data_IF_527249552540
#
_entry.id   IF_527249552540
#
_cell.length_a   1.000
_cell.length_b   1.000
_cell.length_c   1.000
_cell.angle_alpha   90.00
_cell.angle_beta   90.00
_cell.angle_gamma   90.00
#
_symmetry.space_group_name_H-M   'P 1'
#
loop_
_entity.id
_entity.type
_entity.pdbx_description
1 polymer ?
#
# COMPACT_ATOMS: atom_id res chain seq x y z
N UNK A 1 -3.00 -40.24 -45.57
CA UNK A 1 -2.78 -39.12 -45.98
C UNK A 1 -3.69 -37.88 -45.33
N UNK A 2 -4.28 -38.31 -44.05
CA UNK A 2 -4.49 -37.32 -43.20
C UNK A 2 -3.48 -37.06 -42.22
N UNK A 3 -2.70 -37.80 -41.90
CA UNK A 3 -1.96 -37.56 -40.71
C UNK A 3 -0.48 -36.02 -41.06
N UNK A 4 -0.43 -35.91 -42.51
CA UNK A 4 0.60 -34.84 -42.52
C UNK A 4 0.42 -33.71 -42.38
N UNK A 5 -1.14 -33.27 -42.77
CA UNK A 5 -1.90 -32.21 -42.87
C UNK A 5 -1.82 -31.82 -41.30
N UNK A 6 -1.81 -32.51 -40.06
CA UNK A 6 -2.24 -32.15 -38.48
C UNK A 6 -0.81 -31.63 -38.01
N UNK A 7 0.45 -32.79 -38.77
CA UNK A 7 1.71 -32.32 -38.42
C UNK A 7 2.11 -30.62 -39.20
N UNK A 8 1.95 -30.38 -40.46
CA UNK A 8 2.43 -29.47 -41.42
C UNK A 8 1.68 -28.04 -40.02
N UNK A 9 0.47 -28.34 -39.37
CA UNK A 9 -0.22 -26.91 -38.84
C UNK A 9 0.27 -27.18 -37.60
N UNK A 10 0.37 -28.50 -36.92
CA UNK A 10 1.49 -28.39 -35.48
C UNK A 10 2.57 -27.57 -35.91
N UNK A 11 3.35 -27.85 -36.80
CA UNK A 11 4.81 -27.25 -37.16
C UNK A 11 4.90 -26.09 -37.28
N UNK A 12 3.51 -25.03 -37.92
CA UNK A 12 3.54 -24.38 -38.34
C UNK A 12 3.13 -23.10 -37.34
N UNK A 13 2.32 -23.23 -36.38
CA UNK A 13 2.12 -23.16 -34.87
C UNK A 13 2.96 -22.61 -33.95
N UNK A 14 4.13 -23.95 -34.35
CA UNK A 14 5.17 -23.81 -33.54
C UNK A 14 6.36 -22.73 -34.02
N UNK A 15 6.48 -23.02 -35.32
CA UNK A 15 7.26 -21.78 -36.06
C UNK A 15 7.12 -20.46 -35.66
N UNK A 16 5.63 -19.64 -36.02
CA UNK A 16 5.27 -18.34 -34.96
C UNK A 16 5.29 -18.20 -33.93
N UNK A 17 5.37 -19.16 -32.94
CA UNK A 17 5.68 -19.28 -31.72
C UNK A 17 6.65 -18.74 -31.30
N UNK A 18 7.89 -19.49 -32.34
CA UNK A 18 9.45 -19.40 -31.60
C UNK A 18 10.27 -18.14 -32.29
N UNK A 19 9.26 -17.16 -33.60
CA UNK A 19 9.70 -16.35 -33.66
C UNK A 19 9.33 -15.06 -33.07
N UNK A 20 8.52 -15.15 -31.88
CA UNK A 20 8.24 -14.17 -31.11
C UNK A 20 9.67 -13.69 -30.36
N UNK A 21 10.13 -12.60 -29.93
CA UNK A 21 11.32 -12.23 -29.08
C UNK A 21 11.44 -12.51 -27.45
N UNK A 22 10.16 -12.60 -27.24
CA UNK A 22 9.53 -13.37 -25.72
C UNK A 22 8.43 -14.59 -25.69
N UNK A 23 8.78 -15.37 -24.66
CA UNK A 23 8.17 -16.84 -24.51
C UNK A 23 7.00 -16.03 -23.47
N UNK A 24 5.73 -15.85 -23.77
CA UNK A 24 4.72 -15.07 -22.87
C UNK A 24 3.88 -17.01 -22.29
N UNK A 25 3.44 -16.63 -21.38
CA UNK A 25 2.78 -18.05 -20.88
C UNK A 25 1.88 -18.88 -21.27
N UNK A 26 1.06 -17.82 -22.02
CA UNK A 26 0.17 -18.56 -23.23
C UNK A 26 0.99 -19.16 -24.24
N UNK A 27 1.72 -18.58 -24.83
CA UNK A 27 2.19 -19.37 -26.01
C UNK A 27 3.15 -20.89 -25.55
N UNK A 28 3.48 -20.90 -24.34
CA UNK A 28 4.53 -21.72 -23.58
C UNK A 28 3.42 -22.97 -23.05
N UNK A 29 1.81 -22.61 -22.70
CA UNK A 29 1.34 -23.53 -22.38
C UNK A 29 0.35 -24.72 -24.13
N UNK A 30 0.48 -23.26 -25.12
CA UNK A 30 0.16 -23.92 -26.34
C UNK A 30 0.97 -24.56 -27.05
N UNK A 31 2.27 -24.45 -26.98
CA UNK A 31 3.90 -25.04 -27.37
C UNK A 31 3.68 -26.49 -26.80
N UNK A 32 3.41 -26.77 -24.96
CA UNK A 32 3.08 -27.66 -24.36
C UNK A 32 2.23 -28.97 -24.80
N UNK A 33 0.60 -28.11 -24.98
CA UNK A 33 -0.13 -28.89 -25.55
C UNK A 33 0.18 -29.74 -27.18
N UNK A 34 1.27 -28.95 -28.13
CA UNK A 34 1.34 -29.38 -29.29
C UNK A 34 2.12 -30.18 -29.39
N UNK A 35 3.46 -30.28 -28.54
CA UNK A 35 4.65 -31.19 -28.50
C UNK A 35 4.06 -32.30 -27.13
N UNK A 36 2.67 -32.24 -27.01
CA UNK A 36 2.39 -32.96 -25.34
C UNK A 36 2.60 -34.54 -26.09
N UNK A 37 3.25 -35.52 -25.45
CA UNK A 37 3.46 -37.04 -25.82
C UNK A 37 4.08 -37.10 -26.87
N UNK A 38 4.99 -36.12 -27.64
CA UNK A 38 5.83 -36.54 -28.53
C UNK A 38 6.75 -37.51 -27.69
N UNK A 39 7.69 -36.97 -26.51
CA UNK A 39 8.27 -37.29 -25.82
C UNK A 39 8.29 -37.38 -23.96
N UNK A 40 8.48 -38.61 -23.91
CA UNK A 40 8.30 -38.68 -22.03
C UNK A 40 9.52 -37.26 -20.71
N UNK A 41 10.75 -37.42 -21.89
CA UNK A 41 11.75 -36.50 -20.82
C UNK A 41 11.33 -35.14 -21.65
N UNK A 42 10.71 -34.70 -22.70
CA UNK A 42 10.63 -33.54 -23.03
C UNK A 42 9.03 -33.13 -22.14
N UNK A 43 8.41 -33.92 -22.23
CA UNK A 43 7.08 -33.51 -21.54
C UNK A 43 7.25 -33.64 -19.73
N UNK A 44 8.54 -34.23 -19.31
CA UNK A 44 8.81 -34.19 -17.96
C UNK A 44 10.07 -32.35 -17.48
N UNK A 45 10.64 -32.13 -18.58
CA UNK A 45 11.46 -31.17 -18.91
C UNK A 45 10.37 -29.12 -18.67
N UNK A 46 9.30 -29.71 -20.19
CA UNK A 46 8.11 -28.89 -19.74
C UNK A 46 7.34 -28.69 -18.70
N UNK A 47 6.87 -29.92 -17.90
CA UNK A 47 6.29 -29.65 -16.81
C UNK A 47 6.88 -29.46 -15.16
N UNK A 48 8.39 -29.22 -15.44
CA UNK A 48 9.39 -28.65 -14.73
C UNK A 48 9.75 -26.91 -14.74
N UNK A 49 9.39 -26.51 -16.03
CA UNK A 49 9.51 -25.57 -16.48
C UNK A 49 8.13 -25.11 -16.01
N UNK A 50 6.94 -25.42 -16.15
CA UNK A 50 5.86 -24.90 -16.13
C UNK A 50 5.65 -24.47 -14.36
N UNK A 51 6.35 -25.68 -13.61
CA UNK A 51 5.85 -25.35 -12.20
C UNK A 51 7.24 -24.22 -11.65
N UNK A 52 8.44 -23.93 -12.24
CA UNK A 52 8.81 -22.91 -11.99
C UNK A 52 8.03 -21.43 -12.23
N UNK A 53 7.47 -21.31 -13.75
CA UNK A 53 6.89 -20.31 -13.92
C UNK A 53 5.53 -19.81 -12.58
N UNK A 54 5.34 -21.06 -12.51
CA UNK A 54 4.01 -21.11 -11.43
C UNK A 54 4.79 -20.45 -10.22
N UNK A 55 5.67 -20.38 -9.87
CA UNK A 55 6.47 -19.96 -8.81
C UNK A 55 7.01 -18.19 -8.93
N UNK A 56 7.33 -18.44 -9.67
CA UNK A 56 7.68 -16.98 -10.46
C UNK A 56 6.22 -15.98 -10.54
N UNK A 57 5.02 -16.47 -10.62
CA UNK A 57 4.05 -15.40 -10.81
C UNK A 57 3.23 -15.53 -9.52
N UNK A 58 3.69 -16.73 -8.24
CA UNK A 58 3.14 -16.46 -7.25
C UNK A 58 4.38 -14.96 -6.44
N UNK A 59 5.57 -15.06 -6.81
CA UNK A 59 6.41 -14.11 -7.05
C UNK A 59 6.16 -12.34 -7.34
N UNK A 60 5.22 -12.85 -8.47
CA UNK A 60 5.07 -11.57 -9.00
C UNK A 60 3.72 -11.02 -8.00
N UNK A 61 2.76 -11.89 -7.45
CA UNK A 61 1.71 -11.63 -6.73
C UNK A 61 2.12 -11.45 -5.14
N UNK A 62 3.25 -11.32 -4.71
CA UNK A 62 3.34 -10.88 -3.70
C UNK A 62 3.62 -11.94 -2.24
N UNK A 63 3.40 -12.83 -3.35
CA UNK A 63 3.37 -14.40 -2.46
C UNK A 63 4.84 -14.76 -1.78
N UNK A 64 5.94 -13.62 -1.99
CA UNK A 64 7.59 -14.22 -1.74
C UNK A 64 7.68 -14.46 -0.35
N UNK A 65 6.85 -13.97 0.84
CA UNK A 65 6.89 -14.55 1.87
C UNK A 65 6.59 -15.84 2.11
N UNK A 66 4.86 -16.66 1.40
CA UNK A 66 5.27 -17.64 1.60
C UNK A 66 6.05 -18.85 1.02
N UNK A 67 6.52 -18.40 -0.29
CA UNK A 67 7.56 -19.10 -1.14
C UNK A 67 8.82 -19.26 -0.01
N UNK A 68 9.15 -18.04 0.61
CA UNK A 68 10.39 -17.77 0.87
C UNK A 68 10.53 -18.93 2.63
N UNK A 69 9.18 -18.59 3.62
CA UNK A 69 8.69 -19.28 4.64
C UNK A 69 9.05 -20.73 4.09
N UNK A 70 8.27 -21.31 3.23
CA UNK A 70 8.37 -22.53 3.12
C UNK A 70 10.14 -23.27 2.96
N UNK A 71 10.65 -22.32 2.41
CA UNK A 71 12.30 -23.06 2.10
C UNK A 71 13.10 -22.30 3.37
N UNK A 72 12.56 -21.99 4.65
CA UNK A 72 13.52 -21.51 5.85
C UNK A 72 13.97 -22.95 6.09
N UNK A 73 14.88 -23.06 6.69
CA UNK A 73 15.99 -24.48 7.40
C UNK A 73 15.29 -25.02 8.64
N UNK A 74 14.95 -25.84 8.66
CA UNK A 74 14.10 -26.32 9.74
C UNK A 74 14.99 -27.13 10.68
N UNK A 75 16.21 -27.12 11.32
CA UNK A 75 16.55 -28.35 11.45
C UNK A 75 16.78 -28.65 12.73
N UNK A 76 15.90 -27.84 13.63
CA UNK A 76 15.36 -28.65 14.85
C UNK A 76 14.28 -28.40 14.79
N UNK A 77 13.59 -29.07 16.39
CA UNK A 77 12.26 -28.95 16.76
C UNK A 77 11.43 -27.78 17.25
N UNK A 78 12.68 -27.52 17.84
CA UNK A 78 12.15 -25.71 18.07
C UNK A 78 12.30 -24.83 16.43
N UNK A 79 12.75 -24.65 15.61
CA UNK A 79 12.36 -24.22 14.29
C UNK A 79 11.24 -24.84 13.79
N UNK A 80 10.73 -26.38 13.73
CA UNK A 80 9.66 -26.31 13.14
C UNK A 80 8.28 -25.86 13.49
N UNK A 81 8.97 -25.59 15.15
CA UNK A 81 7.48 -24.84 15.66
C UNK A 81 7.87 -23.56 15.23
N UNK A 82 8.27 -22.39 15.46
CA UNK A 82 8.34 -21.38 14.87
C UNK A 82 8.07 -21.15 13.59
N UNK A 83 8.55 -21.80 12.86
CA UNK A 83 7.85 -21.53 11.23
C UNK A 83 6.65 -21.96 11.27
N UNK A 84 5.99 -23.01 11.69
CA UNK A 84 4.43 -23.44 11.96
C UNK A 84 3.79 -22.30 12.76
N UNK A 85 4.17 -21.94 13.47
CA UNK A 85 3.42 -20.33 14.23
C UNK A 85 3.47 -19.19 13.53
N UNK A 86 4.81 -19.01 12.40
CA UNK A 86 4.72 -17.64 11.61
C UNK A 86 3.97 -18.28 10.14
N UNK A 87 3.47 -19.26 9.98
CA UNK A 87 2.75 -20.21 8.70
C UNK A 87 1.42 -19.72 9.26
N UNK A 88 0.92 -19.59 10.55
CA UNK A 88 -0.43 -19.93 11.05
C UNK A 88 -0.67 -18.28 10.86
N UNK A 89 0.82 -17.57 11.57
CA UNK A 89 0.49 -15.82 11.72
C UNK A 89 0.00 -15.28 9.89
N UNK A 90 1.04 -15.55 9.55
CA UNK A 90 0.65 -15.13 8.40
C UNK A 90 -0.54 -15.36 7.37
N UNK A 91 -0.92 -17.19 7.61
CA UNK A 91 -2.23 -17.03 6.82
C UNK A 91 -3.51 -16.20 7.73
N UNK A 92 -3.45 -16.36 9.31
CA UNK A 92 -4.24 -15.33 9.60
C UNK A 92 -3.85 -13.95 9.69
N UNK A 93 -3.46 -13.28 9.12
CA UNK A 93 -3.24 -11.87 8.84
C UNK A 93 -3.61 -11.91 7.38
N UNK A 94 -2.97 -12.73 5.98
CA UNK A 94 -3.95 -12.64 4.95
C UNK A 94 -5.33 -13.35 4.93
N UNK A 95 -5.47 -13.71 5.85
CA UNK A 95 -7.34 -14.35 5.77
C UNK A 95 -8.42 -13.01 6.58
N UNK A 96 -7.51 -12.40 7.88
CA UNK A 96 -7.84 -11.20 8.57
C UNK A 96 -7.83 -10.18 7.16
N UNK A 97 -7.05 -9.76 6.55
CA UNK A 97 -7.03 -8.50 5.27
C UNK A 97 -8.06 -8.78 4.00
N UNK A 98 -8.09 -10.25 4.07
CA UNK A 98 -9.46 -10.18 3.15
C UNK A 98 -10.15 -10.05 3.92
N UNK A 99 -10.75 -10.29 4.98
CA UNK A 99 -12.33 -10.17 5.22
C UNK A 99 -12.29 -8.77 6.03
N UNK A 100 -11.14 -7.93 6.07
CA UNK A 100 -11.03 -6.60 6.10
C UNK A 100 -11.83 -6.13 4.90
N UNK A 101 -11.40 -5.94 3.68
CA UNK A 101 -11.56 -5.94 2.72
C UNK A 101 -12.70 -5.85 2.15
N UNK A 102 -13.32 -7.67 2.57
CA UNK A 102 -14.49 -7.35 2.47
C UNK A 102 -15.84 -6.93 2.79
N UNK A 103 -15.40 -7.07 4.10
CA UNK A 103 -16.81 -6.06 5.32
C UNK A 103 -16.44 -4.54 4.96
N UNK A 104 -15.39 -3.80 4.37
CA UNK A 104 -15.25 -2.64 3.90
C UNK A 104 -16.03 -2.42 2.59
N UNK A 105 -15.89 -3.35 1.96
CA UNK A 105 -16.46 -3.17 0.23
C UNK A 105 -17.99 -3.42 0.91
N UNK A 106 -18.46 -3.88 2.12
CA UNK A 106 -19.61 -4.41 1.91
C UNK A 106 -20.55 -2.87 2.96
N UNK A 107 -19.60 -2.33 3.45
CA UNK A 107 -20.06 -1.25 4.29
C UNK A 107 -20.15 0.43 3.28
N UNK A 108 -18.81 0.24 2.47
CA UNK A 108 -18.83 1.53 1.76
C UNK A 108 -19.74 1.26 0.35
N UNK A 109 -20.05 0.25 0.07
CA UNK A 109 -21.62 0.02 -1.33
C UNK A 109 -22.94 0.09 -0.19
N UNK A 110 -22.71 0.06 0.83
CA UNK A 110 -24.14 0.53 1.28
C UNK A 110 -23.87 2.51 2.10
N UNK A 111 -22.83 2.65 1.98
CA UNK A 111 -22.92 4.23 2.20
C UNK A 111 -23.58 5.03 1.18
N UNK A 112 -24.72 5.87 1.87
CA UNK A 112 -26.07 6.44 0.79
C UNK A 112 -27.19 5.79 0.36
N UNK A 113 -26.56 4.30 1.03
CA UNK A 113 -28.51 3.51 0.89
C UNK A 113 -29.04 4.28 2.05
N UNK A 114 -30.46 3.51 1.84
CA UNK A 114 -31.48 3.73 2.59
C UNK A 114 -31.33 2.58 4.07
N UNK A 115 -31.52 3.61 4.87
CA UNK A 115 -31.73 2.35 6.57
C UNK A 115 -31.44 1.48 6.71
N UNK A 116 -32.73 0.78 5.58
CA UNK A 116 -32.87 -1.17 5.74
C UNK A 116 -32.09 -1.60 4.80
N UNK A 117 -31.52 -0.68 3.74
CA UNK A 117 -29.88 -1.75 3.31
C UNK A 117 -29.03 -1.82 4.50
N UNK A 118 -28.79 -0.90 4.83
CA UNK A 118 -27.07 -0.70 5.99
C UNK A 118 -27.77 -1.42 7.17
N UNK A 119 -28.89 -1.47 7.60
CA UNK A 119 -29.27 -2.58 8.54
C UNK A 119 -29.57 -4.15 8.39
N UNK A 120 -29.33 -4.29 6.80
CA UNK A 120 -29.47 -5.83 6.45
C UNK A 120 -27.63 -6.08 6.01
N UNK A 121 -26.98 -5.06 5.19
CA UNK A 121 -25.63 -5.44 5.98
C UNK A 121 -24.80 -5.33 7.24
N UNK A 122 -24.97 -4.59 8.06
CA UNK A 122 -24.51 -5.01 9.36
C UNK A 122 -25.32 -6.14 9.89
N UNK A 123 -26.65 -6.95 9.71
CA UNK A 123 -27.04 -8.04 10.23
C UNK A 123 -26.34 -8.75 9.49
N UNK A 124 -25.92 -9.03 8.69
CA UNK A 124 -24.87 -10.13 7.47
C UNK A 124 -23.77 -9.83 8.17
N UNK A 125 -22.85 -9.09 8.43
CA UNK A 125 -21.72 -9.13 9.24
C UNK A 125 -21.57 -9.53 10.92
N UNK A 126 -22.80 -9.20 11.43
CA UNK A 126 -23.06 -10.22 12.48
C UNK A 126 -23.59 -11.33 12.28
N UNK A 127 -24.31 -11.78 11.35
CA UNK A 127 -23.96 -13.85 11.60
C UNK A 127 -22.93 -13.71 11.14
N UNK A 128 -22.02 -13.50 10.31
CA UNK A 128 -21.01 -13.98 9.94
C UNK A 128 -19.85 -14.28 11.18
N UNK A 129 -20.35 -12.78 12.20
CA UNK A 129 -19.67 -12.75 13.64
C UNK A 129 -19.70 -13.67 14.22
N UNK A 130 -21.19 -14.38 14.56
CA UNK A 130 -21.82 -15.84 15.24
C UNK A 130 -20.91 -16.96 14.59
N UNK A 131 -20.68 -16.97 13.61
CA UNK A 131 -19.99 -18.59 12.96
C UNK A 131 -18.52 -18.72 13.24
N UNK A 132 -18.35 -20.16 12.75
CA UNK A 132 -16.96 -20.61 13.34
C UNK A 132 -15.99 -19.72 12.72
N UNK A 133 -15.41 -18.65 11.80
CA UNK A 133 -14.59 -17.64 11.71
C UNK A 133 -15.02 -16.66 12.55
N UNK A 134 -16.17 -16.27 13.74
CA UNK A 134 -16.87 -15.45 14.07
C UNK A 134 -15.58 -14.29 15.14
N UNK A 135 -14.75 -14.81 15.49
CA UNK A 135 -13.65 -13.58 15.83
C UNK A 135 -13.19 -13.29 14.65
N UNK A 136 -12.50 -13.40 13.58
CA UNK A 136 -11.89 -13.01 12.36
C UNK A 136 -13.16 -11.80 11.74
N UNK A 137 -14.30 -12.40 11.33
CA UNK A 137 -15.09 -11.44 10.87
C UNK A 137 -15.52 -10.22 12.01
N UNK A 138 -15.32 -10.19 13.79
CA UNK A 138 -15.73 -9.63 14.48
C UNK A 138 -14.16 -8.30 14.11
N UNK A 139 -13.27 -8.78 14.45
CA UNK A 139 -12.05 -8.04 14.67
C UNK A 139 -11.90 -7.05 12.96
N UNK A 140 -12.63 -7.71 11.48
CA UNK A 140 -12.47 -7.23 10.27
C UNK A 140 -13.15 -6.03 10.51
N UNK A 141 -14.34 -6.31 11.22
CA UNK A 141 -15.46 -5.56 11.17
C UNK A 141 -15.24 -4.05 12.06
N UNK A 142 -14.44 -4.32 12.91
CA UNK A 142 -14.00 -3.41 13.62
C UNK A 142 -13.12 -2.54 13.18
N UNK A 143 -11.93 -3.48 12.87
CA UNK A 143 -10.99 -2.46 11.57
C UNK A 143 -11.20 -1.84 10.65
N UNK A 144 -12.19 -2.37 9.62
CA UNK A 144 -13.24 -1.61 8.34
C UNK A 144 -13.59 -0.73 9.04
N UNK A 145 -14.51 -0.60 10.35
CA UNK A 145 -14.83 0.99 10.40
C UNK A 145 -14.64 2.07 11.08
N UNK A 146 -12.82 1.19 11.50
CA UNK A 146 -12.42 2.54 11.46
C UNK A 146 -11.25 2.82 10.74
N UNK A 147 -11.19 2.09 9.58
CA UNK A 147 -10.45 2.62 8.41
C UNK A 147 -11.49 3.84 7.30
N UNK A 148 -12.99 3.47 7.44
CA UNK A 148 -13.93 4.32 7.07
C UNK A 148 -14.08 5.04 7.79
N UNK A 149 -13.80 5.17 8.88
CA UNK A 149 -14.10 6.68 9.75
C UNK A 149 -12.62 7.38 9.44
N UNK A 150 -11.35 7.02 9.25
CA UNK A 150 -10.65 7.92 9.30
C UNK A 150 -10.60 8.41 7.44
N UNK A 151 -10.79 7.82 6.80
CA UNK A 151 -11.22 8.45 5.37
C UNK A 151 -12.33 8.90 5.45
N UNK A 152 -13.27 8.82 6.04
CA UNK A 152 -14.98 9.79 5.99
C UNK A 152 -14.14 11.24 5.93
N UNK A 153 -13.57 11.35 7.69
CA UNK A 153 -13.42 12.34 8.79
C UNK A 153 -11.94 12.63 8.05
N UNK A 154 -11.24 12.92 7.06
CA UNK A 154 -9.82 13.42 7.11
C UNK A 154 -10.14 14.49 6.60
N UNK A 155 -9.57 15.75 6.95
CA UNK A 155 -9.25 16.85 6.76
C UNK A 155 -8.65 17.00 6.02
N UNK A 156 -8.43 18.61 5.97
CA UNK A 156 -7.61 19.12 4.30
C UNK A 156 -6.38 20.15 5.27
N UNK A 157 -5.45 20.25 4.69
CA UNK A 157 -4.09 20.41 5.62
C UNK A 157 -3.81 21.52 3.96
N UNK A 158 -4.06 22.90 3.73
CA UNK A 158 -3.53 23.71 3.16
C UNK A 158 -2.11 24.18 3.50
N UNK A 159 -1.05 23.41 2.56
CA UNK A 159 0.16 24.22 2.58
C UNK A 159 0.62 25.05 1.64
N UNK A 160 1.06 26.35 2.37
CA UNK A 160 1.46 27.54 0.97
C UNK A 160 2.95 27.43 1.75
N UNK A 161 3.69 27.62 0.76
CA UNK A 161 5.13 28.44 0.76
C UNK A 161 5.17 29.93 0.17
N UNK A 162 5.50 30.36 1.60
CA UNK A 162 5.66 31.87 1.90
C UNK A 162 7.32 32.30 1.25
N UNK A 163 7.76 32.30 0.43
CA UNK A 163 9.15 32.52 0.04
C UNK A 163 10.24 32.00 0.20
N UNK A 164 9.93 30.49 0.46
CA UNK A 164 10.84 29.22 0.35
C UNK A 164 11.41 28.79 -1.47
N UNK A 165 12.43 27.80 -1.10
CA UNK A 165 12.45 27.20 -2.72
C UNK A 165 11.50 25.93 -3.08
N UNK A 166 11.19 26.01 -4.39
CA UNK A 166 10.07 25.09 -4.79
C UNK A 166 9.97 24.08 -3.87
N UNK A 167 9.28 23.66 -3.05
CA UNK A 167 9.23 22.10 -2.06
C UNK A 167 8.77 20.93 -3.53
N UNK A 168 9.42 20.17 -3.30
CA UNK A 168 9.33 19.16 -4.08
C UNK A 168 8.60 17.80 -3.33
N UNK A 169 7.48 17.78 -2.94
CA UNK A 169 7.33 16.53 -1.77
C UNK A 169 8.05 15.44 -2.26
N UNK A 170 8.36 14.43 -1.31
CA UNK A 170 9.02 13.25 -1.75
C UNK A 170 7.19 12.52 -1.99
N UNK A 171 7.53 11.73 -2.95
CA UNK A 171 7.29 10.48 -3.11
C UNK A 171 6.87 9.90 -1.51
N UNK A 172 6.16 9.81 -0.25
CA UNK A 172 6.43 8.85 0.44
C UNK A 172 5.95 7.71 0.02
N UNK A 173 6.96 6.49 0.11
CA UNK A 173 7.16 5.36 -0.73
C UNK A 173 6.11 4.64 0.00
N UNK A 174 5.14 3.67 -0.59
CA UNK A 174 4.39 2.34 0.20
C UNK A 174 3.53 2.73 1.26
N UNK A 175 3.17 4.02 1.62
CA UNK A 175 2.26 4.27 3.06
C UNK A 175 0.95 4.51 2.31
N UNK A 176 -0.50 3.42 2.29
CA UNK A 176 -1.16 3.90 2.00
C UNK A 176 -2.19 4.06 2.87
N UNK A 177 -2.26 5.05 3.87
CA UNK A 177 -3.18 5.18 5.21
C UNK A 177 -4.49 5.36 4.16
N UNK A 178 -5.66 5.39 5.01
CA UNK A 178 -6.97 5.63 4.42
C UNK A 178 -6.97 6.95 5.13
N UNK A 179 -8.06 8.07 4.34
CA UNK A 179 -7.77 9.35 4.82
C UNK A 179 -6.32 9.90 4.44
N UNK A 180 -5.63 9.57 4.24
CA UNK A 180 -3.84 10.25 3.56
C UNK A 180 -3.95 10.72 2.10
N UNK A 181 -4.18 11.85 1.68
CA UNK A 181 -3.45 12.25 1.04
C UNK A 181 -2.28 13.30 0.42
N UNK A 182 -1.68 12.63 0.53
CA UNK A 182 -0.43 13.82 0.31
C UNK A 182 -0.44 14.69 -0.89
N UNK A 183 0.49 15.73 -0.92
CA UNK A 183 0.42 16.27 -2.77
C UNK A 183 1.65 15.56 -3.20
N UNK A 184 1.42 15.58 -4.74
CA UNK A 184 2.11 15.31 -5.62
C UNK A 184 2.46 15.97 -6.41
N UNK A 185 2.10 17.32 -6.47
CA UNK A 185 2.85 18.37 -7.21
C UNK A 185 3.76 19.29 -6.06
N UNK A 186 4.85 19.57 -6.85
CA UNK A 186 6.11 20.60 -6.40
C UNK A 186 5.37 22.21 -6.31
N UNK A 187 5.33 22.72 -4.76
CA UNK A 187 4.97 23.80 -4.71
C UNK A 187 6.00 25.02 -4.76
N UNK A 188 5.92 25.56 -5.84
CA UNK A 188 6.64 26.68 -6.50
C UNK A 188 6.23 27.83 -4.96
N UNK A 189 7.45 29.22 -5.16
CA UNK A 189 7.15 30.33 -4.05
C UNK A 189 6.12 30.58 -4.53
N UNK A 190 5.41 31.29 -3.67
CA UNK A 190 4.12 31.87 -3.35
C UNK A 190 2.57 30.76 -3.83
N UNK A 191 3.01 29.42 -4.22
CA UNK A 191 2.05 28.88 -4.37
C UNK A 191 1.24 27.66 -3.13
N UNK A 192 0.54 27.04 -3.34
CA UNK A 192 0.02 26.53 -2.13
C UNK A 192 -0.35 25.15 -2.96
N UNK A 193 -0.77 24.00 -2.08
CA UNK A 193 -1.36 22.25 -2.25
C UNK A 193 -2.35 22.40 -0.97
N UNK A 194 -2.76 21.18 -1.12
CA UNK A 194 -3.86 20.68 -0.06
C UNK A 194 -3.72 19.65 0.19
N UNK A 195 -3.34 19.18 1.34
CA UNK A 195 -3.00 17.62 2.00
C UNK A 195 -4.29 17.36 2.57
N UNK A 196 -5.17 15.91 2.44
CA UNK A 196 -6.01 14.80 3.19
C UNK A 196 -5.01 13.81 4.17
N UNK A 197 -5.58 14.19 4.83
CA UNK A 197 -5.11 13.74 6.63
C UNK A 197 -6.02 13.14 7.26
N UNK A 198 -6.30 11.77 7.71
CA UNK A 198 -6.93 11.77 8.75
C UNK A 198 -7.44 12.75 9.68
N UNK A 199 -8.21 12.20 10.91
CA UNK A 199 -8.22 13.23 12.39
C UNK A 199 -7.65 12.63 13.31
N UNK A 200 -6.28 12.93 13.27
CA UNK A 200 -5.60 12.57 14.01
C UNK A 200 -4.64 12.89 15.23
N UNK A 201 -4.52 12.68 16.36
CA UNK A 201 -3.80 13.94 17.04
C UNK A 201 -1.76 13.40 16.96
N UNK A 202 -1.35 14.93 16.81
CA UNK A 202 0.39 14.73 16.40
C UNK A 202 1.04 15.63 17.79
N UNK A 203 2.10 14.72 17.47
CA UNK A 203 3.26 15.41 18.28
C UNK A 203 4.17 16.46 17.49
N UNK A 204 4.52 17.62 17.65
CA UNK A 204 5.32 18.14 16.80
C UNK A 204 6.66 18.81 17.89
N UNK A 205 7.88 17.94 17.38
CA UNK A 205 8.54 18.56 17.75
C UNK A 205 10.03 19.79 17.72
N UNK A 206 9.74 20.57 16.86
CA UNK A 206 10.76 21.87 16.43
C UNK A 206 11.46 22.67 17.32
N UNK A 207 11.81 22.24 18.45
CA UNK A 207 12.76 22.66 18.94
C UNK A 207 14.04 22.83 18.75
N UNK A 208 14.49 22.31 17.48
CA UNK A 208 15.78 22.27 16.88
C UNK A 208 15.76 23.48 15.60
N UNK A 209 16.57 24.70 15.85
CA UNK A 209 16.36 25.06 14.36
C UNK A 209 16.35 24.80 12.85
N UNK A 210 17.13 23.31 12.65
CA UNK A 210 17.01 22.92 11.46
C UNK A 210 15.95 21.78 11.21
N UNK A 211 15.02 21.40 12.61
CA UNK A 211 14.55 19.94 12.29
C UNK A 211 13.14 19.64 12.85
N UNK A 212 11.89 19.43 12.29
CA UNK A 212 10.88 19.09 12.88
C UNK A 212 10.45 17.71 12.79
N UNK A 213 10.25 17.19 14.00
CA UNK A 213 9.64 15.84 13.99
C UNK A 213 8.41 15.98 14.69
N UNK A 214 7.80 15.23 13.46
CA UNK A 214 6.44 14.54 13.90
C UNK A 214 6.28 12.92 14.08
N UNK A 215 5.30 13.02 15.09
CA UNK A 215 5.12 11.86 15.93
C UNK A 215 3.66 11.89 15.80
N UNK A 216 2.93 10.41 15.58
CA UNK A 216 2.09 10.08 15.01
C UNK A 216 1.69 8.80 15.47
N UNK A 217 0.76 8.28 16.54
CA UNK A 217 1.09 6.83 17.12
C UNK A 217 2.40 6.24 17.79
N UNK A 218 2.60 5.82 16.81
CA UNK A 218 4.34 4.74 16.71
C UNK A 218 4.99 5.13 15.87
N UNK A 219 4.57 6.33 14.85
CA UNK A 219 5.67 6.66 13.81
C UNK A 219 6.24 7.90 14.45
N UNK A 220 7.63 7.91 13.69
CA UNK A 220 8.56 9.20 13.84
C UNK A 220 8.76 9.54 12.34
N UNK A 221 8.44 10.82 12.29
CA UNK A 221 8.71 11.31 10.62
C UNK A 221 10.11 12.61 10.99
N UNK A 222 10.58 12.84 10.64
CA UNK A 222 11.43 13.69 10.57
C UNK A 222 11.63 14.75 9.39
N UNK A 223 11.66 15.49 9.40
CA UNK A 223 12.00 16.67 8.39
C UNK A 223 13.07 17.55 8.78
N UNK A 224 14.21 17.77 7.52
CA UNK A 224 15.01 18.81 7.70
C UNK A 224 14.93 19.69 6.72
N UNK A 225 15.05 21.10 7.74
CA UNK A 225 14.52 22.60 6.96
C UNK A 225 15.82 22.46 6.47
N UNK A 226 16.12 22.54 5.78
CA UNK A 226 17.35 23.07 4.73
C UNK A 226 18.29 24.29 5.22
N UNK A 227 17.29 25.58 5.44
CA UNK A 227 18.09 26.15 6.50
C UNK A 227 17.48 26.49 7.73
N UNK A 228 18.06 27.23 8.57
CA UNK A 228 17.78 27.97 10.05
C UNK A 228 16.58 28.91 9.97
N UNK A 229 16.76 29.83 8.73
CA UNK A 229 15.58 30.51 8.45
C UNK A 229 13.92 30.38 7.95
N UNK A 230 13.63 29.23 7.97
CA UNK A 230 12.45 28.76 7.64
C UNK A 230 11.48 28.87 9.21
N UNK A 231 10.21 29.60 9.09
CA UNK A 231 9.22 29.48 9.97
C UNK A 231 8.27 28.70 9.49
N UNK A 232 7.88 27.59 10.30
CA UNK A 232 6.64 26.77 10.57
C UNK A 232 5.89 27.14 11.26
N UNK A 233 4.35 27.68 10.26
CA UNK A 233 3.33 28.44 10.68
C UNK A 233 2.12 27.10 11.03
N UNK A 234 1.39 26.77 12.01
CA UNK A 234 0.36 25.83 12.05
C UNK A 234 -0.97 26.56 12.60
N UNK A 235 -1.93 26.84 11.79
CA UNK A 235 -3.19 27.56 12.22
C UNK A 235 -2.90 29.14 12.62
N UNK A 236 -1.77 29.85 12.04
CA UNK A 236 -1.34 30.81 12.61
C UNK A 236 -0.09 31.10 13.68
N UNK A 237 0.09 30.07 13.89
CA UNK A 237 0.71 29.85 15.32
C UNK A 237 2.24 29.22 14.82
N UNK A 238 3.06 29.80 15.14
CA UNK A 238 4.85 29.38 14.80
C UNK A 238 4.67 28.44 15.86
N UNK A 239 5.25 27.37 15.19
CA UNK A 239 5.89 26.28 15.78
C UNK A 239 6.94 25.80 16.13
N UNK A 240 8.03 26.51 15.94
CA UNK A 240 9.58 26.94 15.69
C UNK A 240 9.83 27.14 17.30
N UNK A 241 10.88 26.35 17.87
CA UNK A 241 11.08 26.41 19.20
C UNK A 241 10.49 26.01 20.47
N UNK A 242 9.45 25.01 19.81
CA UNK A 242 8.30 24.32 20.30
C UNK A 242 7.98 23.02 20.53
N UNK A 243 7.74 22.48 21.47
CA UNK A 243 7.22 20.83 21.38
C UNK A 243 5.35 21.21 21.45
N UNK A 244 4.81 20.77 20.31
CA UNK A 244 3.05 21.36 20.63
C UNK A 244 2.96 19.99 20.23
N UNK A 245 1.41 19.98 21.00
CA UNK A 245 0.29 18.59 20.81
C UNK A 245 -0.79 19.19 19.44
N UNK A 246 -0.42 18.71 18.35
CA UNK A 246 -1.82 19.49 17.36
C UNK A 246 -3.04 18.18 17.31
N UNK A 247 -3.92 18.68 17.27
CA UNK A 247 -5.31 17.96 17.16
C UNK A 247 -5.94 18.01 15.90
N UNK A 248 -5.35 17.65 14.97
CA UNK A 248 -6.02 17.64 13.52
C UNK A 248 -7.92 16.85 13.20
N UNK A 249 -8.10 16.89 14.30
CA UNK A 249 -9.80 16.21 14.23
C UNK A 249 -10.58 18.10 15.34
N UNK A 250 -9.75 18.66 15.47
CA UNK A 250 -10.40 19.51 16.41
C UNK A 250 -10.81 20.59 14.80
N UNK A 251 -10.73 20.75 13.91
CA UNK A 251 -11.19 21.60 12.39
C UNK A 251 -11.53 20.62 11.50
N UNK A 252 -12.24 20.62 10.20
CA UNK A 252 -12.38 20.20 8.72
C UNK A 252 -11.53 20.63 8.39
N UNK A 253 -10.54 22.06 8.31
CA UNK A 253 -9.50 23.01 7.85
C UNK A 253 -8.31 23.25 8.57
N UNK A 254 -7.06 23.27 8.49
CA UNK A 254 -6.45 23.56 8.51
C UNK A 254 -5.20 24.24 7.56
N UNK A 255 -4.26 25.30 8.17
CA UNK A 255 -3.12 25.93 7.30
C UNK A 255 -1.88 25.27 8.13
N UNK A 256 -1.08 25.13 7.02
CA UNK A 256 0.70 25.04 7.62
C UNK A 256 1.02 26.20 6.44
N UNK A 257 1.44 27.27 6.75
CA UNK A 257 2.36 28.45 6.25
C UNK A 257 3.96 27.69 6.32
N UNK A 258 4.90 27.52 5.50
CA UNK A 258 6.52 27.91 5.60
C UNK A 258 6.93 28.94 4.99
N UNK A 259 7.03 29.54 5.97
CA UNK A 259 7.38 31.74 5.87
C UNK A 259 9.73 31.35 5.50
N UNK A 260 9.62 31.39 4.71
CA UNK A 260 11.17 31.62 4.44
C UNK A 260 12.02 32.95 4.24
N UNK A 261 12.34 33.64 5.39
CA UNK A 261 13.02 34.90 4.93
C UNK A 261 14.64 34.19 3.93
N UNK A 262 14.40 35.47 2.90
CA UNK A 262 15.20 35.55 2.33
C UNK A 262 16.54 36.32 2.79
N UNK A 263 18.17 35.18 3.13
CA UNK A 263 18.84 36.26 3.32
C UNK A 263 19.12 37.73 3.25
N UNK A 264 19.54 38.44 3.92
CA UNK A 264 19.37 40.23 3.60
C UNK A 264 20.59 40.36 2.49
N UNK A 265 19.99 40.90 1.63
CA UNK A 265 21.62 40.65 0.26
C UNK A 265 22.58 40.92 0.99
N UNK A 266 23.58 40.55 0.61
CA UNK A 266 24.91 40.70 1.34
C UNK A 266 25.37 42.03 0.41
N UNK A 267 25.48 43.58 1.19
CA UNK A 267 25.99 44.77 0.90
C UNK A 267 27.01 44.54 0.67
N UNK A 268 27.73 44.42 -0.19
CA UNK A 268 28.82 44.59 -0.70
C UNK A 268 29.32 45.74 -0.66
N UNK A 269 30.22 46.14 0.48
CA UNK A 269 30.96 47.46 0.82
C UNK A 269 31.95 47.71 0.13
#
# INVERSE_FOLDING_TARGET
>A
MKNDSVIQKRIQAVWEICRQPTLSRKNFNALREIIGGLNPALDQKCAQIAKIWGKIDQIKKQEIIDLTLENLPAKTQQDKKRKKLLLLFLKGWKDLKSEVDRVKTELESQAGQPKSAQAASAGRIAAFAKGPFGVLTAAAAIIAAGLIYLDRNAVEIIIRNNGCQTINPSAYGSVRLPGLKLPNQSIVNGGQTTASIPPITLNVDATQADKVIVTAYSFDMTFDLTSANIDVVFDGNTLMGKSTKLNLGSKVTHSIDLNCRSAPPVRLR
#
